data_IF_759113771001
#
_entry.id   IF_759113771001
#
_cell.length_a   1.000
_cell.length_b   1.000
_cell.length_c   1.000
_cell.angle_alpha   90.00
_cell.angle_beta   90.00
_cell.angle_gamma   90.00
#
_symmetry.space_group_name_H-M   'P 1'
#
loop_
_entity.id
_entity.type
_entity.pdbx_description
1 polymer ?
#
# COMPACT_ATOMS: atom_id res chain seq x y z
N UNK A 1 -1.32 60.67 15.06
CA UNK A 1 -1.94 60.59 13.52
C UNK A 1 -3.90 60.13 13.38
N UNK A 2 -3.85 60.30 12.16
CA UNK A 2 -4.93 60.88 11.49
C UNK A 2 -5.85 59.89 10.96
N UNK A 3 -7.25 59.92 11.52
CA UNK A 3 -8.05 58.33 11.41
C UNK A 3 -7.78 58.12 9.33
N UNK A 4 -7.64 59.24 9.08
CA UNK A 4 -7.17 58.09 7.25
C UNK A 4 -5.80 57.44 7.37
N UNK A 5 -5.15 57.74 8.21
CA UNK A 5 -3.72 56.80 8.52
C UNK A 5 -4.27 55.28 8.49
N UNK A 6 -5.30 55.44 9.76
CA UNK A 6 -5.54 54.32 10.24
C UNK A 6 -6.21 53.58 9.45
N UNK A 7 -7.26 53.99 8.13
CA UNK A 7 -8.28 53.39 7.43
C UNK A 7 -7.09 52.43 6.39
N UNK A 8 -6.46 53.53 5.72
CA UNK A 8 -5.13 53.11 4.73
C UNK A 8 -4.49 51.80 5.27
N UNK A 9 -3.99 51.68 6.64
CA UNK A 9 -3.60 50.97 6.84
C UNK A 9 -4.17 49.23 7.50
N UNK A 10 -6.14 49.65 7.31
CA UNK A 10 -6.52 48.62 7.62
C UNK A 10 -7.01 47.79 5.92
N UNK A 11 -7.02 48.57 5.44
CA UNK A 11 -7.19 48.21 4.00
C UNK A 11 -6.44 47.51 3.02
N UNK A 12 -4.57 47.92 3.62
CA UNK A 12 -3.48 47.40 3.36
C UNK A 12 -3.22 46.00 4.26
N UNK A 13 -3.52 45.89 5.11
CA UNK A 13 -4.07 44.32 5.93
C UNK A 13 -5.03 44.06 5.29
N UNK A 14 -5.87 44.47 5.55
CA UNK A 14 -7.09 42.87 4.45
C UNK A 14 -6.53 42.77 3.28
N UNK A 15 -6.06 43.95 2.22
CA UNK A 15 -5.76 43.51 0.80
C UNK A 15 -4.29 42.41 0.85
N UNK A 16 -3.74 42.52 1.68
CA UNK A 16 -2.45 41.84 2.33
C UNK A 16 -2.63 40.44 2.78
N UNK A 17 -3.04 40.96 3.63
CA UNK A 17 -3.27 39.44 5.33
C UNK A 17 -4.11 38.36 4.57
N UNK A 18 -5.44 39.01 4.22
CA UNK A 18 -6.39 37.92 3.08
C UNK A 18 -6.02 36.83 2.32
N UNK A 19 -5.23 37.48 0.98
CA UNK A 19 -4.46 36.74 0.35
C UNK A 19 -3.35 35.91 0.40
N UNK A 20 -2.67 36.30 2.12
CA UNK A 20 -1.46 36.13 2.65
C UNK A 20 -2.12 34.68 3.55
N UNK A 21 -2.92 34.79 4.23
CA UNK A 21 -3.76 33.83 4.25
C UNK A 21 -4.23 32.89 3.70
N UNK A 22 -4.80 32.88 2.60
CA UNK A 22 -5.19 31.67 1.35
C UNK A 22 -4.16 31.04 0.93
N UNK A 23 -2.85 31.99 0.75
CA UNK A 23 -1.55 31.42 0.05
C UNK A 23 -1.44 29.98 1.23
N UNK A 24 -0.44 30.68 2.71
CA UNK A 24 -0.37 29.90 3.81
C UNK A 24 -1.65 28.84 3.65
N UNK A 25 -2.64 28.76 3.90
CA UNK A 25 -3.77 27.92 3.93
C UNK A 25 -3.71 26.87 2.69
N UNK A 26 -3.33 27.19 1.83
CA UNK A 26 -3.20 25.90 0.50
C UNK A 26 -1.94 25.39 0.85
N UNK A 27 -0.50 26.04 0.85
CA UNK A 27 0.54 25.44 0.94
C UNK A 27 0.44 24.46 2.19
N UNK A 28 -0.11 24.98 3.49
CA UNK A 28 -0.55 24.18 4.76
C UNK A 28 -1.77 22.88 4.19
N UNK A 29 -2.44 22.90 3.31
CA UNK A 29 -3.20 21.74 3.12
C UNK A 29 -2.58 20.85 2.25
N UNK A 30 -1.84 21.40 1.09
CA UNK A 30 -0.79 20.36 0.14
C UNK A 30 0.15 19.59 0.91
N UNK A 31 0.92 20.31 2.15
CA UNK A 31 1.99 19.58 2.53
C UNK A 31 1.12 18.80 3.81
N UNK A 32 0.07 18.74 4.67
CA UNK A 32 -0.70 17.66 5.22
C UNK A 32 -1.39 16.87 4.31
N UNK A 33 -1.63 17.00 3.05
CA UNK A 33 -1.60 15.84 2.33
C UNK A 33 -0.54 15.04 2.05
N UNK A 34 0.33 15.74 1.54
CA UNK A 34 1.53 14.91 1.71
C UNK A 34 2.17 13.92 2.56
N UNK A 35 1.86 14.55 3.82
CA UNK A 35 2.00 13.83 5.28
C UNK A 35 0.83 12.50 5.36
N UNK A 36 0.12 13.14 5.06
CA UNK A 36 -1.20 11.31 4.85
C UNK A 36 -1.11 10.63 4.00
N UNK A 37 -0.52 11.10 2.97
CA UNK A 37 0.17 10.03 1.81
C UNK A 37 0.95 9.20 2.47
N UNK A 38 2.64 9.61 3.26
CA UNK A 38 3.25 9.11 3.62
C UNK A 38 3.26 8.57 5.15
N UNK A 39 1.67 8.94 5.53
CA UNK A 39 1.84 8.01 6.56
C UNK A 39 1.33 7.13 6.76
N UNK A 40 0.15 6.96 5.55
CA UNK A 40 -0.43 5.36 5.39
C UNK A 40 0.85 4.47 4.38
N UNK A 41 1.72 5.18 3.67
CA UNK A 41 2.73 4.24 2.65
C UNK A 41 3.35 4.04 4.28
N UNK A 42 3.64 4.44 4.85
CA UNK A 42 4.77 3.93 6.10
C UNK A 42 3.89 3.01 6.81
N UNK A 43 2.82 2.96 7.18
CA UNK A 43 1.99 1.97 8.11
C UNK A 43 1.54 0.71 7.24
N UNK A 44 1.45 0.59 6.24
CA UNK A 44 1.11 -0.11 4.97
C UNK A 44 2.47 -1.21 4.96
N UNK A 45 3.77 -0.10 5.03
CA UNK A 45 5.59 -0.81 4.87
C UNK A 45 5.20 -1.55 6.23
N UNK A 46 5.57 -0.86 7.37
CA UNK A 46 5.22 -1.42 8.52
C UNK A 46 4.51 -2.90 8.96
N UNK A 47 3.29 -2.84 8.77
CA UNK A 47 2.30 -4.04 8.54
C UNK A 47 2.83 -5.21 7.68
N UNK A 48 4.00 -4.93 6.55
CA UNK A 48 4.43 -6.10 5.92
C UNK A 48 5.28 -6.58 6.63
N UNK A 49 6.20 -5.78 7.49
CA UNK A 49 7.75 -6.32 7.86
C UNK A 49 7.04 -7.13 9.37
N UNK A 50 5.80 -6.65 9.91
CA UNK A 50 5.46 -7.57 11.07
C UNK A 50 4.94 -8.87 10.46
N UNK A 51 4.40 -8.77 9.18
CA UNK A 51 4.34 -10.02 8.48
C UNK A 51 5.12 -10.78 8.07
N UNK A 52 6.16 -10.29 7.52
CA UNK A 52 7.95 -11.01 7.40
C UNK A 52 8.17 -11.37 8.90
N UNK A 53 8.13 -10.73 9.94
CA UNK A 53 8.58 -11.47 11.12
C UNK A 53 7.65 -12.88 11.37
N UNK A 54 6.47 -12.93 10.86
CA UNK A 54 5.84 -13.91 11.29
C UNK A 54 6.03 -15.48 9.99
N UNK A 55 6.28 -14.82 8.95
CA UNK A 55 6.77 -15.54 7.90
C UNK A 55 8.44 -15.86 8.38
N UNK A 56 9.38 -15.41 9.42
CA UNK A 56 10.69 -15.51 9.78
C UNK A 56 10.47 -16.59 10.47
N UNK A 57 9.16 -16.43 12.15
CA UNK A 57 8.91 -17.61 13.00
C UNK A 57 8.27 -18.76 12.63
N UNK A 58 8.10 -18.59 11.24
CA UNK A 58 7.74 -20.17 10.66
C UNK A 58 8.30 -20.60 9.53
N UNK A 59 10.00 -21.11 9.89
CA UNK A 59 10.96 -21.32 8.88
C UNK A 59 10.50 -22.63 8.32
N UNK A 60 10.43 -23.56 9.38
CA UNK A 60 9.71 -24.79 8.57
C UNK A 60 9.18 -25.05 6.89
N UNK A 61 8.10 -23.96 7.08
CA UNK A 61 7.69 -23.74 6.00
C UNK A 61 8.48 -23.17 4.83
N UNK A 62 9.67 -23.15 5.14
CA UNK A 62 10.64 -22.35 3.77
C UNK A 62 9.35 -21.74 3.32
N UNK A 63 8.76 -20.67 3.20
CA UNK A 63 7.83 -19.55 2.76
C UNK A 63 8.94 -18.58 1.74
N UNK A 64 9.96 -18.29 1.99
CA UNK A 64 11.22 -17.16 1.23
C UNK A 64 11.55 -18.12 0.08
N UNK A 65 10.95 -19.63 0.03
CA UNK A 65 11.88 -20.31 -1.10
C UNK A 65 10.80 -20.44 -2.36
N UNK A 66 11.53 -20.42 -3.42
CA UNK A 66 10.72 -19.89 -4.51
C UNK A 66 9.83 -21.26 -4.92
N UNK A 67 10.45 -22.37 -4.89
CA UNK A 67 9.79 -23.70 -4.44
C UNK A 67 8.69 -24.17 -3.76
N UNK A 68 7.59 -24.49 -3.94
CA UNK A 68 6.89 -25.40 -3.36
C UNK A 68 6.97 -26.41 -2.02
N UNK A 69 6.95 -26.27 -0.75
CA UNK A 69 7.67 -27.11 0.09
C UNK A 69 6.63 -28.45 0.11
N UNK A 70 7.38 -29.48 -0.14
CA UNK A 70 7.10 -30.64 -0.03
C UNK A 70 6.47 -31.03 1.17
N UNK A 71 5.80 -32.47 1.45
CA UNK A 71 5.49 -33.31 2.45
C UNK A 71 5.38 -32.41 4.09
N UNK A 72 4.78 -31.47 3.60
CA UNK A 72 4.12 -30.70 4.96
C UNK A 72 2.87 -31.23 5.86
N UNK A 73 3.09 -31.50 6.99
CA UNK A 73 2.49 -31.86 8.06
C UNK A 73 1.08 -31.34 7.81
N UNK A 74 -0.28 -31.71 8.05
CA UNK A 74 -1.84 -31.02 8.37
C UNK A 74 -1.87 -29.67 8.69
N UNK A 75 -0.62 -29.70 9.84
CA UNK A 75 -0.82 -28.62 11.20
C UNK A 75 0.31 -27.26 10.00
N UNK A 76 1.31 -28.09 9.96
CA UNK A 76 1.89 -26.52 8.40
C UNK A 76 1.46 -26.21 8.04
N UNK A 77 0.39 -27.26 7.50
CA UNK A 77 -0.49 -26.73 6.26
C UNK A 77 -1.77 -25.59 6.42
N UNK A 78 -2.24 -26.08 7.61
CA UNK A 78 -3.20 -25.03 7.71
C UNK A 78 -2.50 -23.86 8.39
N UNK A 79 -1.35 -23.85 8.99
CA UNK A 79 -0.71 -21.97 9.25
C UNK A 79 -0.21 -21.73 7.77
N UNK A 80 0.16 -22.15 7.16
CA UNK A 80 0.62 -21.35 5.98
C UNK A 80 -0.42 -21.32 5.11
N UNK A 81 -2.17 -21.73 5.27
CA UNK A 81 -3.18 -20.98 5.00
C UNK A 81 -3.25 -19.66 5.50
N UNK A 82 -3.44 -19.91 6.53
CA UNK A 82 -3.61 -18.31 7.62
C UNK A 82 -2.45 -17.33 7.59
N UNK A 83 -1.32 -18.08 6.71
CA UNK A 83 -0.38 -16.82 6.81
C UNK A 83 -0.73 -16.41 5.35
N UNK A 84 -1.19 -17.30 4.57
CA UNK A 84 -1.66 -16.60 3.00
C UNK A 84 -2.52 -16.43 2.98
N UNK A 85 -3.60 -16.20 3.88
CA UNK A 85 -4.94 -15.17 4.30
C UNK A 85 -4.48 -13.90 4.78
N UNK A 86 -3.30 -14.07 6.00
CA UNK A 86 -2.57 -12.59 6.47
C UNK A 86 -1.90 -12.11 4.98
N UNK A 87 -1.15 -12.26 4.08
CA UNK A 87 -0.66 -11.66 2.95
C UNK A 87 -1.69 -10.98 2.05
N UNK A 88 -3.29 -11.65 1.62
CA UNK A 88 -3.79 -11.70 0.97
C UNK A 88 -4.93 -9.69 1.04
N UNK A 89 -4.71 -10.28 2.40
CA UNK A 89 -5.65 -9.09 3.27
C UNK A 89 -4.62 -7.93 3.64
N UNK A 90 -3.15 -8.11 3.29
CA UNK A 90 -2.32 -6.82 3.63
C UNK A 90 -2.28 -6.21 2.09
N UNK A 91 -2.32 -7.21 0.99
CA UNK A 91 -2.14 -6.79 -0.10
C UNK A 91 -3.51 -6.46 -0.64
N UNK A 92 -4.61 -6.57 -0.51
CA UNK A 92 -5.88 -5.96 -0.51
C UNK A 92 -5.46 -4.88 -0.13
N UNK A 93 -5.09 -4.50 0.89
CA UNK A 93 -5.36 -3.01 1.84
C UNK A 93 -4.72 -2.14 1.48
N UNK A 94 -3.17 -2.69 0.82
CA UNK A 94 -2.23 -1.99 0.12
C UNK A 94 -2.42 -1.35 -1.37
N UNK A 95 -3.70 -2.39 -2.08
CA UNK A 95 -4.29 -1.96 -3.39
C UNK A 95 -4.91 -0.79 -2.42
N UNK A 96 -6.18 -1.12 -1.99
CA UNK A 96 -7.72 -0.14 -1.58
C UNK A 96 -6.69 1.77 -0.88
N UNK A 97 -5.90 1.38 -0.59
CA UNK A 97 -5.28 2.58 -0.05
C UNK A 97 -4.37 3.51 -0.82
N UNK A 98 -3.68 2.31 -1.47
CA UNK A 98 -2.17 3.22 -2.53
C UNK A 98 -2.20 3.08 -3.90
N UNK A 99 -3.27 2.25 -4.40
CA UNK A 99 -3.16 1.91 -5.84
C UNK A 99 -4.09 3.12 -6.10
N UNK A 100 -3.72 3.80 -7.52
CA UNK A 100 -4.59 4.82 -8.07
C UNK A 100 -4.13 4.48 -10.13
N UNK A 101 -5.45 4.53 -10.70
CA UNK A 101 -4.52 4.34 -12.30
C UNK A 101 -3.88 5.42 -12.55
N UNK A 102 -3.75 6.43 -12.52
CA UNK A 102 -3.05 7.85 -12.62
C UNK A 102 -2.20 8.15 -11.93
N UNK A 103 -1.31 7.50 -11.33
CA UNK A 103 -0.16 8.19 -10.35
C UNK A 103 0.91 8.84 -10.45
N UNK A 104 1.61 9.96 -9.68
CA UNK A 104 2.69 10.56 -9.90
C UNK A 104 3.83 9.58 -10.03
N UNK A 105 4.85 10.33 -10.13
CA UNK A 105 6.27 9.37 -10.35
C UNK A 105 6.78 8.89 -8.95
N UNK A 106 6.20 9.83 -7.83
CA UNK A 106 6.89 9.29 -6.42
C UNK A 106 5.52 7.84 -5.56
N UNK A 107 4.61 8.22 -6.33
CA UNK A 107 3.86 7.05 -5.94
C UNK A 107 3.91 6.01 -6.69
N UNK A 108 3.71 6.06 -8.12
CA UNK A 108 4.19 4.76 -8.92
C UNK A 108 5.71 3.68 -8.28
N UNK A 109 6.17 4.78 -8.16
CA UNK A 109 7.36 3.85 -7.51
C UNK A 109 7.42 3.52 -6.46
N UNK A 110 7.02 3.68 -5.14
CA UNK A 110 6.20 3.08 -4.21
C UNK A 110 5.30 1.52 -4.79
N UNK A 111 4.68 2.14 -5.48
CA UNK A 111 3.52 1.12 -6.11
C UNK A 111 4.44 -0.11 -6.56
N UNK A 112 5.39 0.57 -7.48
CA UNK A 112 6.40 -0.80 -8.01
C UNK A 112 6.76 -2.08 -6.82
N UNK A 113 7.27 -1.13 -5.61
CA UNK A 113 7.70 -1.78 -4.85
C UNK A 113 6.32 -3.43 -3.90
N UNK A 114 5.31 -2.68 -4.15
CA UNK A 114 4.03 -3.22 -4.21
C UNK A 114 3.68 -4.57 -4.78
N UNK A 115 4.38 -4.35 -6.22
CA UNK A 115 3.72 -5.03 -7.13
C UNK A 115 4.73 -6.45 -7.32
N UNK A 116 6.04 -5.65 -7.07
CA UNK A 116 7.17 -7.00 -6.64
C UNK A 116 7.50 -7.82 -6.01
N UNK A 117 6.69 -7.25 -4.35
CA UNK A 117 6.11 -8.42 -3.50
C UNK A 117 5.13 -9.60 -4.24
N UNK A 118 3.58 -8.67 -4.87
CA UNK A 118 3.24 -9.71 -5.17
C UNK A 118 3.38 -10.70 -6.31
N UNK A 119 4.21 -10.49 -7.16
CA UNK A 119 5.45 -11.12 -7.81
C UNK A 119 5.68 -11.91 -7.47
N UNK A 120 6.78 -11.62 -6.62
CA UNK A 120 7.33 -12.73 -5.98
C UNK A 120 6.78 -13.76 -5.06
N UNK A 121 5.84 -13.81 -4.53
CA UNK A 121 4.52 -14.25 -3.71
C UNK A 121 4.08 -15.26 -4.72
N UNK A 122 3.61 -14.24 -6.37
CA UNK A 122 3.04 -14.77 -7.25
C UNK A 122 3.49 -15.97 -7.80
N UNK A 123 5.18 -15.87 -8.02
CA UNK A 123 5.59 -17.22 -8.08
C UNK A 123 6.02 -18.57 -7.89
N UNK A 124 5.28 -18.69 -6.61
CA UNK A 124 5.44 -20.05 -6.02
C UNK A 124 4.34 -20.31 -6.28
N UNK A 125 4.35 -21.85 -6.66
CA UNK A 125 3.10 -22.44 -7.49
C UNK A 125 2.27 -22.54 -6.49
N UNK A 126 2.09 -23.33 -5.00
CA UNK A 126 1.38 -23.42 -4.01
C UNK A 126 0.67 -22.24 -3.38
N UNK A 127 1.25 -20.90 -3.81
CA UNK A 127 0.53 -20.06 -3.46
C UNK A 127 -0.70 -19.88 -4.56
N UNK A 128 0.01 -20.04 -5.76
CA UNK A 128 -1.20 -19.60 -6.95
C UNK A 128 -2.02 -20.52 -7.18
N UNK A 129 -2.18 -21.75 -6.45
CA UNK A 129 -3.22 -22.69 -6.69
C UNK A 129 -4.24 -22.49 -5.64
N UNK A 130 -3.87 -21.56 -4.56
CA UNK A 130 -4.82 -21.48 -3.80
C UNK A 130 -5.50 -19.88 -3.60
N UNK A 131 -4.97 -19.39 -4.72
CA UNK A 131 -5.54 -17.78 -4.91
C UNK A 131 -7.08 -17.82 -5.22
N UNK A 132 -7.67 -18.60 -5.91
CA UNK A 132 -8.97 -18.69 -6.08
C UNK A 132 -9.49 -18.83 -4.83
N UNK A 133 -9.02 -19.14 -4.25
CA UNK A 133 -9.97 -20.01 -2.70
C UNK A 133 -9.77 -18.03 -1.77
N UNK A 134 -8.16 -18.29 -1.65
CA UNK A 134 -8.07 -16.82 -0.87
C UNK A 134 -8.65 -15.17 -1.06
N UNK A 135 -9.02 -15.30 -2.86
CA UNK A 135 -9.66 -13.87 -3.14
C UNK A 135 -11.38 -13.64 -3.10
N UNK A 136 -11.69 -15.11 -2.12
CA UNK A 136 -13.56 -15.16 -2.49
C UNK A 136 -13.39 -14.31 -0.68
N UNK A 137 -14.71 -13.17 -1.79
CA UNK A 137 -15.05 -11.63 -0.67
C UNK A 137 -14.05 -10.90 -0.53
N UNK A 138 -12.85 -10.87 -1.42
CA UNK A 138 -11.76 -9.94 -1.58
C UNK A 138 -12.41 -8.71 -2.71
N UNK A 139 -12.21 -7.43 -2.91
CA UNK A 139 -12.29 -6.92 -3.73
C UNK A 139 -12.06 -7.15 -5.06
N UNK A 140 -13.14 -6.88 -6.09
CA UNK A 140 -13.30 -7.81 -7.32
C UNK A 140 -11.56 -6.56 -7.96
N UNK A 141 -11.02 -5.75 -7.99
CA UNK A 141 -10.47 -4.86 -8.56
C UNK A 141 -9.38 -5.73 -8.19
N UNK A 142 -9.25 -5.41 -6.48
CA UNK A 142 -7.82 -6.73 -6.24
C UNK A 142 -7.50 -7.63 -6.67
N UNK A 143 -8.56 -8.33 -6.64
CA UNK A 143 -8.16 -9.68 -7.13
C UNK A 143 -7.74 -10.12 -8.37
N UNK A 144 -8.66 -9.42 -9.42
CA UNK A 144 -8.34 -9.07 -10.85
C UNK A 144 -6.87 -8.90 -10.95
N UNK A 145 -6.12 -7.95 -10.47
CA UNK A 145 -4.78 -7.48 -10.50
C UNK A 145 -3.96 -8.51 -10.04
N UNK A 146 -4.00 -8.60 -8.93
CA UNK A 146 -2.78 -9.98 -8.72
C UNK A 146 -2.99 -11.58 -9.41
N UNK A 147 -4.13 -11.75 -9.89
CA UNK A 147 -4.69 -12.87 -10.58
C UNK A 147 -4.33 -12.46 -12.11
N UNK A 148 -3.86 -11.85 -12.65
CA UNK A 148 -3.10 -11.19 -13.67
C UNK A 148 -1.74 -11.16 -13.52
N UNK A 149 -1.20 -10.64 -12.54
CA UNK A 149 -0.05 -10.67 -11.94
C UNK A 149 0.53 -12.64 -11.81
N UNK A 150 -0.30 -12.73 -11.12
CA UNK A 150 -0.09 -14.56 -11.10
C UNK A 150 -0.36 -15.12 -12.18
N UNK A 151 -0.76 -15.23 -13.49
CA UNK A 151 -0.80 -15.57 -14.68
C UNK A 151 0.69 -15.09 -15.38
N UNK A 152 1.20 -13.54 -15.38
CA UNK A 152 2.00 -13.47 -15.94
C UNK A 152 3.25 -14.24 -15.38
N UNK A 153 3.51 -14.08 -14.21
CA UNK A 153 4.46 -15.17 -13.61
C UNK A 153 4.27 -16.49 -13.80
N UNK A 154 3.08 -17.02 -14.06
CA UNK A 154 3.00 -18.52 -14.35
C UNK A 154 3.94 -18.28 -16.06
N UNK A 155 3.59 -17.68 -16.81
CA UNK A 155 3.89 -17.50 -18.20
C UNK A 155 5.68 -17.23 -18.41
N UNK A 156 6.14 -17.18 -17.43
CA UNK A 156 7.78 -16.56 -17.41
C UNK A 156 8.38 -17.92 -16.79
N UNK A 157 7.55 -18.63 -15.97
CA UNK A 157 8.51 -20.07 -15.56
C UNK A 157 8.52 -21.41 -16.05
#
# INVERSE_FOLDING_TARGET
>A
MSTETWELLSYIVTVVALPFAIAVFIFEQRKERENEEEATWQQISDAYIDFLEVVLNNPDLRLRSQRATSDLSDEQRERMWVIFDMLISLFERAYLLVYEDNMDKKKLRRWHSWEDYMREWSRREDFRQRLPELLRGEDAGFARYIQRLAAEEAAQA
#
